data_IF_710961098914
#
_entry.id   IF_710961098914
#
_cell.length_a   1.000
_cell.length_b   1.000
_cell.length_c   1.000
_cell.angle_alpha   90.00
_cell.angle_beta   90.00
_cell.angle_gamma   90.00
#
_symmetry.space_group_name_H-M   'P 1'
#
loop_
_entity.id
_entity.type
_entity.pdbx_description
1 polymer ?
#
# COMPACT_ATOMS: atom_id res chain seq x y z
N UNK A 1 -25.33 54.66 14.99
CA UNK A 1 -24.96 53.85 13.38
C UNK A 1 -23.77 52.95 13.47
N UNK A 2 -22.90 52.57 14.28
CA UNK A 2 -21.90 52.09 14.40
C UNK A 2 -21.95 50.64 14.09
N UNK A 3 -23.46 50.11 14.90
CA UNK A 3 -23.30 48.74 15.24
C UNK A 3 -23.91 47.93 14.08
N UNK A 4 -24.60 48.60 13.25
CA UNK A 4 -25.60 47.84 11.93
C UNK A 4 -24.66 47.69 10.77
N UNK A 5 -23.19 49.06 10.78
CA UNK A 5 -23.01 49.10 9.34
C UNK A 5 -21.70 47.80 10.01
N UNK A 6 -20.92 47.40 11.00
CA UNK A 6 -20.17 46.76 11.57
C UNK A 6 -20.60 44.98 11.36
N UNK A 7 -22.33 45.50 11.62
CA UNK A 7 -22.66 44.15 11.20
C UNK A 7 -22.98 43.47 9.90
N UNK A 8 -23.29 44.54 8.95
CA UNK A 8 -23.43 44.20 7.50
C UNK A 8 -21.73 44.20 7.06
N UNK A 9 -20.43 44.66 7.46
CA UNK A 9 -19.92 44.50 7.26
C UNK A 9 -19.29 43.23 7.47
N UNK A 10 -19.06 42.55 8.62
CA UNK A 10 -19.06 41.34 8.97
C UNK A 10 -19.80 40.46 8.15
N UNK A 11 -20.83 39.84 7.94
CA UNK A 11 -21.79 39.46 6.86
C UNK A 11 -21.23 39.46 5.59
N UNK A 12 -20.82 40.79 5.10
CA UNK A 12 -20.39 40.60 3.75
C UNK A 12 -19.58 39.77 3.37
N UNK A 13 -18.04 39.92 4.53
CA UNK A 13 -16.79 39.71 5.27
C UNK A 13 -17.18 37.68 5.17
N UNK A 14 -18.05 37.67 5.86
CA UNK A 14 -18.09 36.21 6.31
C UNK A 14 -18.77 35.75 4.75
N UNK A 15 -19.59 36.39 4.06
CA UNK A 15 -20.45 35.61 3.10
C UNK A 15 -19.93 35.38 2.12
N UNK A 16 -18.68 36.60 1.53
CA UNK A 16 -17.73 36.48 0.38
C UNK A 16 -16.41 35.58 0.77
N UNK A 17 -16.46 34.91 1.77
CA UNK A 17 -15.43 33.62 2.29
C UNK A 17 -15.49 32.18 2.23
N UNK A 18 -17.29 31.93 2.37
CA UNK A 18 -17.37 30.91 2.58
C UNK A 18 -17.09 29.86 1.21
N UNK A 19 -16.40 29.08 1.23
CA UNK A 19 -15.82 28.36 -0.04
C UNK A 19 -16.39 26.61 0.89
N UNK A 20 -17.40 26.33 0.02
CA UNK A 20 -17.84 24.25 0.24
C UNK A 20 -17.18 23.41 -0.50
N UNK A 21 -16.18 22.36 -0.47
CA UNK A 21 -15.59 21.37 -1.03
C UNK A 21 -16.66 20.51 -1.92
N UNK A 22 -16.62 20.35 -2.70
CA UNK A 22 -17.66 19.23 -3.36
C UNK A 22 -16.77 18.12 -4.31
N UNK A 23 -17.15 16.95 -3.46
CA UNK A 23 -16.64 15.96 -4.37
C UNK A 23 -17.68 15.27 -5.06
N UNK A 24 -17.21 14.61 -6.34
CA UNK A 24 -17.91 13.70 -6.86
C UNK A 24 -16.87 12.25 -7.38
N UNK A 25 -17.55 11.67 -7.22
CA UNK A 25 -17.11 10.18 -7.83
C UNK A 25 -17.89 9.03 -8.35
N UNK A 26 -17.72 8.46 -9.83
CA UNK A 26 -18.44 7.74 -10.41
C UNK A 26 -17.20 6.50 -10.92
N UNK A 27 -17.73 5.46 -10.78
CA UNK A 27 -16.64 4.17 -11.38
C UNK A 27 -18.00 2.88 -11.71
N UNK A 28 -17.17 2.07 -12.58
CA UNK A 28 -18.01 1.30 -13.32
C UNK A 28 -17.11 0.30 -13.98
N UNK A 29 -17.80 -0.78 -14.08
CA UNK A 29 -16.51 -1.69 -14.77
C UNK A 29 -17.68 -2.83 -15.63
N UNK A 30 -17.35 -3.99 -16.91
CA UNK A 30 -17.46 -4.96 -17.09
C UNK A 30 -16.90 -6.18 -17.15
N UNK A 31 -17.00 -6.91 -16.97
CA UNK A 31 -16.23 -8.17 -17.03
C UNK A 31 -17.16 -9.60 -17.73
N UNK A 32 -16.37 -9.93 -18.57
CA UNK A 32 -17.02 -11.31 -19.07
C UNK A 32 -16.06 -12.38 -19.49
N UNK A 33 -16.23 -13.46 -18.89
CA UNK A 33 -15.21 -14.72 -19.13
C UNK A 33 -16.03 -15.36 -20.41
N UNK A 34 -15.35 -16.16 -21.01
CA UNK A 34 -15.62 -17.12 -22.21
C UNK A 34 -14.45 -18.58 -21.97
N UNK A 35 -15.54 -19.84 -21.51
CA UNK A 35 -14.85 -20.86 -21.89
C UNK A 35 -15.10 -21.16 -23.18
N UNK A 36 -13.63 -21.89 -23.98
CA UNK A 36 -13.59 -22.34 -25.17
C UNK A 36 -13.70 -23.47 -24.83
N UNK A 37 -13.27 -24.01 -23.55
CA UNK A 37 -13.51 -25.89 -23.44
C UNK A 37 -12.85 -26.03 -22.06
N UNK A 38 -13.23 -27.14 -21.57
CA UNK A 38 -12.66 -27.27 -20.19
C UNK A 38 -11.37 -27.00 -20.22
N UNK A 39 -10.45 -26.36 -20.58
CA UNK A 39 -9.37 -26.61 -20.20
C UNK A 39 -8.58 -24.71 -20.96
N UNK A 40 -9.23 -24.27 -21.17
CA UNK A 40 -9.14 -22.32 -21.77
C UNK A 40 -10.14 -21.60 -21.53
N UNK A 41 -9.93 -20.94 -21.12
CA UNK A 41 -10.98 -19.86 -20.82
C UNK A 41 -10.19 -17.96 -21.17
N UNK A 42 -11.14 -17.34 -21.35
CA UNK A 42 -10.61 -16.03 -21.82
C UNK A 42 -11.19 -15.33 -20.75
N UNK A 43 -10.69 -13.99 -20.07
CA UNK A 43 -11.27 -12.93 -19.34
C UNK A 43 -10.96 -11.65 -19.70
N UNK A 44 -11.84 -10.73 -20.36
CA UNK A 44 -11.52 -9.71 -20.45
C UNK A 44 -12.29 -8.94 -19.58
N UNK A 45 -12.07 -7.79 -19.09
CA UNK A 45 -12.61 -6.54 -17.94
C UNK A 45 -12.19 -4.96 -18.63
N UNK A 46 -13.18 -4.11 -18.39
CA UNK A 46 -13.11 -2.93 -18.37
C UNK A 46 -13.54 -2.31 -17.31
N UNK A 47 -12.50 -1.51 -16.96
CA UNK A 47 -13.39 -0.40 -15.29
C UNK A 47 -12.66 1.31 -15.73
N UNK A 48 -13.77 1.73 -15.39
CA UNK A 48 -13.78 3.21 -15.30
C UNK A 48 -14.02 3.75 -14.34
N UNK A 49 -12.54 4.56 -13.90
CA UNK A 49 -13.32 5.64 -12.56
C UNK A 49 -12.90 6.99 -12.54
N UNK A 50 -13.60 7.43 -11.96
CA UNK A 50 -13.84 9.44 -12.34
C UNK A 50 -14.02 10.17 -10.79
N UNK A 51 -12.69 10.72 -10.08
CA UNK A 51 -13.13 11.84 -8.91
C UNK A 51 -12.87 12.99 -9.34
N UNK A 52 -13.98 13.53 -8.56
CA UNK A 52 -13.60 15.43 -9.14
C UNK A 52 -13.70 15.60 -7.52
N UNK A 53 -12.69 16.82 -7.70
CA UNK A 53 -12.85 17.97 -6.30
C UNK A 53 -13.05 19.33 -6.76
N UNK A 54 -14.26 20.20 -6.01
CA UNK A 54 -14.37 21.36 -6.70
C UNK A 54 -14.76 22.46 -5.37
N UNK A 55 -13.78 23.20 -5.30
CA UNK A 55 -14.32 25.09 -4.81
C UNK A 55 -15.43 25.33 -5.27
N UNK A 56 -16.52 25.03 -4.45
CA UNK A 56 -17.73 25.71 -4.47
C UNK A 56 -17.65 27.20 -3.83
N UNK A 57 -17.55 28.50 -4.44
CA UNK A 57 -17.77 29.76 -3.77
C UNK A 57 -19.47 30.14 -3.68
N UNK A 58 -19.64 30.12 -2.90
CA UNK A 58 -21.25 30.20 -2.09
C UNK A 58 -22.00 31.56 -2.88
N UNK A 59 -20.52 32.65 -2.31
CA UNK A 59 -21.75 33.57 -2.44
C UNK A 59 -21.39 34.27 -4.07
N UNK A 60 -20.77 33.52 -5.05
CA UNK A 60 -20.80 33.38 -6.61
C UNK A 60 -21.43 32.58 -7.47
N UNK A 61 -21.93 31.54 -6.61
CA UNK A 61 -22.42 30.32 -6.79
C UNK A 61 -21.99 29.51 -7.90
N UNK A 62 -20.50 29.45 -7.59
CA UNK A 62 -19.68 29.06 -9.00
C UNK A 62 -19.25 28.08 -8.87
N UNK A 63 -18.32 27.04 -9.50
CA UNK A 63 -18.01 25.73 -8.91
C UNK A 63 -17.00 25.61 -9.90
N UNK A 64 -15.59 25.91 -8.87
CA UNK A 64 -14.12 25.49 -9.72
C UNK A 64 -13.50 24.56 -9.52
N UNK A 65 -13.51 23.34 -10.62
CA UNK A 65 -12.72 22.37 -10.35
C UNK A 65 -11.42 22.61 -10.24
N UNK A 66 -10.91 21.72 -9.09
CA UNK A 66 -9.58 21.95 -8.81
C UNK A 66 -8.47 20.79 -8.86
N UNK A 67 -9.08 19.73 -9.14
CA UNK A 67 -8.93 18.45 -9.04
C UNK A 67 -9.89 17.24 -9.94
N UNK A 68 -9.14 16.65 -10.69
CA UNK A 68 -9.92 15.84 -11.53
C UNK A 68 -8.91 14.34 -12.18
N UNK A 69 -9.43 13.33 -11.45
CA UNK A 69 -8.47 11.92 -11.83
C UNK A 69 -9.89 10.89 -12.94
N UNK A 70 -9.02 11.23 -13.73
CA UNK A 70 -10.26 10.04 -14.78
C UNK A 70 -9.59 8.46 -15.29
N UNK A 71 -9.58 7.52 -14.72
CA UNK A 71 -9.18 6.18 -15.14
C UNK A 71 -9.62 5.51 -16.17
N UNK A 72 -9.37 4.65 -17.24
CA UNK A 72 -9.82 3.69 -17.99
C UNK A 72 -9.00 2.83 -17.79
N UNK A 73 -9.12 1.62 -18.20
CA UNK A 73 -8.55 0.49 -17.78
C UNK A 73 -9.25 -0.73 -18.61
N UNK A 74 -8.25 -1.56 -19.50
CA UNK A 74 -8.75 -2.72 -20.02
C UNK A 74 -7.86 -3.82 -19.33
N UNK A 75 -8.40 -5.18 -18.94
CA UNK A 75 -7.13 -5.95 -19.20
C UNK A 75 -7.94 -7.32 -19.61
N UNK A 76 -6.90 -7.98 -20.45
CA UNK A 76 -6.77 -9.14 -21.38
C UNK A 76 -6.41 -10.29 -20.87
N UNK A 77 -6.94 -11.90 -20.06
CA UNK A 77 -6.43 -12.57 -19.20
C UNK A 77 -6.77 -14.29 -20.08
N UNK A 78 -5.59 -14.72 -20.73
CA UNK A 78 -5.86 -16.14 -21.11
C UNK A 78 -4.97 -17.20 -19.91
N UNK A 79 -6.06 -17.95 -20.05
CA UNK A 79 -5.49 -19.80 -19.37
C UNK A 79 -5.47 -20.60 -20.35
N UNK A 80 -4.23 -21.63 -20.36
CA UNK A 80 -4.48 -22.81 -20.54
C UNK A 80 -3.99 -23.82 -19.66
N UNK A 81 -4.44 -24.81 -19.61
CA UNK A 81 -3.98 -25.73 -18.76
C UNK A 81 -3.85 -26.84 -19.68
N UNK A 82 -2.63 -27.33 -19.38
CA UNK A 82 -2.37 -28.34 -20.25
C UNK A 82 -2.17 -29.72 -18.71
N UNK A 83 -2.28 -30.75 -19.63
CA UNK A 83 -2.44 -32.54 -18.84
C UNK A 83 -3.08 -32.42 -17.46
N UNK A 84 -3.81 -31.17 -16.93
CA UNK A 84 -4.52 -30.98 -16.05
C UNK A 84 -3.24 -30.66 -14.29
N UNK A 85 -2.83 -30.22 -15.19
CA UNK A 85 -1.95 -30.21 -14.23
C UNK A 85 -0.92 -28.67 -14.35
N UNK A 86 -0.33 -28.36 -15.64
CA UNK A 86 0.14 -27.41 -15.95
C UNK A 86 -0.21 -26.24 -16.69
N UNK A 87 -0.27 -24.92 -15.53
CA UNK A 87 -0.80 -23.94 -16.29
C UNK A 87 -0.08 -22.72 -17.36
N UNK A 88 -0.43 -22.29 -18.83
CA UNK A 88 -0.10 -21.35 -18.89
C UNK A 88 -1.15 -20.25 -18.80
N UNK A 89 -0.58 -19.17 -18.50
CA UNK A 89 -1.18 -17.36 -18.29
C UNK A 89 -0.73 -16.41 -19.30
N UNK A 90 -1.35 -16.21 -20.24
CA UNK A 90 -0.71 -14.63 -20.45
C UNK A 90 -1.64 -13.76 -20.48
N UNK A 91 -1.82 -12.64 -20.62
CA UNK A 91 -2.49 -11.23 -20.21
C UNK A 91 -1.69 -10.06 -20.71
N UNK A 92 -2.63 -9.03 -20.68
CA UNK A 92 -2.16 -7.83 -20.43
C UNK A 92 -3.12 -6.21 -19.81
N UNK A 93 -2.40 -5.58 -19.72
CA UNK A 93 -3.19 -4.59 -18.79
C UNK A 93 -3.15 -3.09 -20.03
N UNK A 94 -4.04 -2.04 -19.98
CA UNK A 94 -3.17 -1.00 -20.51
C UNK A 94 -4.47 -0.12 -19.83
N UNK A 95 -3.94 0.52 -19.41
CA UNK A 95 -4.26 1.75 -18.42
C UNK A 95 -4.29 3.31 -19.43
N UNK A 96 -5.28 4.19 -19.29
CA UNK A 96 -4.94 5.79 -19.30
C UNK A 96 -5.31 6.20 -18.51
N UNK A 97 -4.24 7.13 -17.83
CA UNK A 97 -4.42 7.97 -16.19
C UNK A 97 -4.38 9.00 -17.00
N UNK A 98 -5.79 10.17 -16.61
CA UNK A 98 -5.90 11.81 -16.74
C UNK A 98 -5.67 12.30 -15.38
N UNK A 99 -4.96 13.39 -15.13
CA UNK A 99 -4.73 13.51 -13.86
C UNK A 99 -4.93 15.49 -13.96
N UNK A 100 -5.86 15.95 -13.70
CA UNK A 100 -5.85 17.18 -13.57
C UNK A 100 -5.44 17.68 -12.08
N UNK A 101 -4.64 18.78 -11.57
CA UNK A 101 -4.83 19.48 -10.23
C UNK A 101 -3.90 20.66 -9.97
N UNK A 102 -4.64 21.32 -9.27
CA UNK A 102 -4.43 22.48 -8.36
C UNK A 102 -2.86 22.57 -7.83
N UNK A 103 -2.32 20.89 -7.85
CA UNK A 103 -0.87 20.75 -7.52
C UNK A 103 -0.05 21.18 -8.58
N UNK A 104 -0.64 20.88 -10.05
CA UNK A 104 -0.07 21.13 -10.88
C UNK A 104 0.59 22.95 -11.14
N UNK A 105 1.79 23.61 -11.91
CA UNK A 105 2.17 24.75 -12.33
C UNK A 105 0.14 25.22 -12.46
N UNK A 106 -0.43 26.25 -12.91
CA UNK A 106 -1.31 26.65 -13.55
C UNK A 106 -2.74 25.53 -13.71
N UNK A 107 -2.90 25.04 -12.94
CA UNK A 107 -3.76 23.79 -12.35
C UNK A 107 -3.71 23.39 -14.00
N UNK A 108 -2.45 22.55 -14.58
CA UNK A 108 -2.13 22.06 -15.88
C UNK A 108 -3.00 20.55 -15.81
N UNK A 109 -2.97 19.62 -16.55
CA UNK A 109 -3.38 18.35 -16.77
C UNK A 109 -1.99 17.70 -17.63
N UNK A 110 -1.94 16.19 -16.89
CA UNK A 110 -1.59 15.40 -17.85
C UNK A 110 -2.01 14.14 -18.00
N UNK A 111 -1.76 13.24 -18.93
CA UNK A 111 -2.97 11.60 -19.23
C UNK A 111 -1.13 11.06 -19.39
N UNK A 112 -1.41 10.06 -18.83
CA UNK A 112 -0.61 8.93 -19.04
C UNK A 112 -0.97 7.79 -19.36
N UNK A 113 -0.74 6.71 -20.34
CA UNK A 113 -0.54 5.52 -20.94
C UNK A 113 0.82 4.77 -20.39
N UNK A 114 -0.28 3.66 -19.93
CA UNK A 114 0.60 2.37 -19.52
C UNK A 114 0.13 1.60 -20.45
N UNK A 115 0.65 0.89 -20.75
CA UNK A 115 1.04 -0.69 -21.22
C UNK A 115 1.32 -1.83 -20.78
N UNK A 116 1.47 -3.03 -20.11
CA UNK A 116 2.52 -4.31 -20.31
C UNK A 116 1.83 -5.59 -21.18
N UNK A 117 2.47 -6.57 -20.61
CA UNK A 117 2.08 -7.28 -21.44
C UNK A 117 2.94 -8.86 -20.74
N UNK A 118 1.82 -10.03 -20.35
CA UNK A 118 2.97 -10.94 -19.26
C UNK A 118 2.74 -11.99 -19.90
N UNK A 119 3.24 -12.72 -19.90
CA UNK A 119 2.84 -14.39 -19.32
C UNK A 119 3.88 -15.46 -18.22
N UNK A 120 3.05 -16.13 -17.69
CA UNK A 120 3.57 -17.32 -16.37
C UNK A 120 3.79 -18.94 -16.79
N UNK A 121 4.17 -19.28 -16.39
CA UNK A 121 4.31 -20.88 -16.41
C UNK A 121 3.96 -21.40 -15.82
N UNK A 122 3.00 -22.17 -15.03
CA UNK A 122 2.76 -23.33 -13.60
C UNK A 122 3.23 -24.55 -14.17
N UNK A 123 4.37 -24.74 -13.71
CA UNK A 123 4.73 -26.65 -14.00
C UNK A 123 5.07 -27.50 -12.88
N UNK A 124 3.89 -28.03 -12.80
CA UNK A 124 3.85 -29.50 -11.94
C UNK A 124 5.18 -30.74 -12.54
N UNK A 125 6.02 -31.13 -12.55
CA UNK A 125 6.73 -32.07 -13.11
C UNK A 125 6.07 -33.39 -12.07
N UNK A 126 5.93 -33.16 -10.63
CA UNK A 126 5.71 -34.93 -9.78
C UNK A 126 4.90 -33.56 -8.93
N UNK A 127 4.52 -34.29 -7.87
CA UNK A 127 3.26 -34.02 -7.35
C UNK A 127 4.05 -33.30 -5.95
N UNK A 128 5.75 -33.46 -5.53
CA UNK A 128 5.82 -33.27 -4.46
C UNK A 128 6.34 -31.54 -5.62
N UNK A 129 6.72 -31.37 -6.55
CA UNK A 129 7.64 -29.90 -6.92
C UNK A 129 6.64 -29.29 -8.08
N UNK A 130 6.71 -28.64 -7.68
CA UNK A 130 6.11 -27.08 -8.92
C UNK A 130 6.74 -25.81 -8.84
N UNK A 131 6.93 -25.44 -10.14
CA UNK A 131 7.72 -24.39 -10.96
C UNK A 131 6.88 -23.33 -11.46
N UNK A 132 6.78 -22.28 -11.07
CA UNK A 132 6.22 -20.98 -11.00
C UNK A 132 7.46 -20.19 -12.14
N UNK A 133 7.18 -19.95 -13.33
CA UNK A 133 7.91 -19.14 -13.97
C UNK A 133 7.43 -17.99 -14.76
N UNK A 134 7.66 -16.78 -14.37
CA UNK A 134 6.70 -15.36 -15.42
C UNK A 134 7.37 -14.56 -15.69
N UNK A 135 7.18 -13.50 -16.98
CA UNK A 135 8.06 -12.63 -17.72
C UNK A 135 6.57 -11.47 -17.78
N UNK A 136 6.94 -10.34 -17.54
CA UNK A 136 6.05 -9.17 -17.84
C UNK A 136 7.27 -7.48 -18.81
N UNK A 137 6.82 -7.40 -19.13
CA UNK A 137 6.85 -6.25 -20.31
C UNK A 137 6.08 -4.94 -19.85
N UNK A 138 6.70 -4.08 -19.17
CA UNK A 138 6.14 -2.86 -18.53
C UNK A 138 6.25 -1.53 -19.99
N UNK A 139 5.51 -0.83 -20.34
CA UNK A 139 5.62 0.29 -20.85
C UNK A 139 5.11 1.64 -20.24
N UNK A 140 5.21 2.99 -19.90
CA UNK A 140 4.81 3.85 -19.53
C UNK A 140 4.79 5.16 -20.16
N UNK A 141 3.94 6.41 -20.95
CA UNK A 141 4.29 6.96 -22.01
C UNK A 141 4.72 8.40 -21.33
N UNK A 142 4.47 8.91 -20.32
CA UNK A 142 5.18 9.98 -19.51
C UNK A 142 6.30 10.20 -19.38
N UNK A 143 6.62 9.13 -18.49
CA UNK A 143 8.07 8.83 -18.11
C UNK A 143 8.62 8.48 -18.99
N UNK A 144 8.53 7.96 -20.39
CA UNK A 144 8.83 6.82 -21.13
C UNK A 144 9.80 5.56 -20.66
N UNK A 145 9.09 5.03 -19.58
CA UNK A 145 10.19 3.86 -19.20
C UNK A 145 9.40 2.51 -19.71
N UNK A 146 10.54 1.57 -19.91
CA UNK A 146 10.42 0.60 -20.39
C UNK A 146 10.84 -0.53 -19.23
N UNK A 147 10.24 -1.36 -18.81
CA UNK A 147 10.81 -2.57 -17.97
C UNK A 147 10.46 -3.86 -18.37
N UNK A 148 11.20 -4.71 -17.78
CA UNK A 148 10.70 -6.00 -17.82
C UNK A 148 10.96 -6.83 -16.44
N UNK A 149 10.11 -7.82 -15.63
CA UNK A 149 9.94 -7.89 -14.61
C UNK A 149 10.33 -9.48 -14.53
N UNK A 150 11.27 -10.44 -14.21
CA UNK A 150 11.49 -11.51 -14.21
C UNK A 150 11.06 -11.90 -12.94
N UNK A 151 9.90 -13.43 -12.64
CA UNK A 151 9.79 -13.97 -11.74
C UNK A 151 10.03 -15.55 -11.92
N UNK A 152 10.02 -16.05 -10.77
CA UNK A 152 10.91 -17.51 -10.79
C UNK A 152 10.37 -17.94 -9.13
N UNK A 153 9.49 -19.28 -9.00
CA UNK A 153 9.02 -19.34 -7.52
C UNK A 153 8.99 -20.96 -7.77
N UNK A 154 10.00 -21.75 -7.14
CA UNK A 154 10.30 -23.21 -6.47
C UNK A 154 9.17 -23.22 -5.44
N UNK A 155 8.33 -24.73 -5.32
CA UNK A 155 8.41 -24.94 -4.54
C UNK A 155 8.54 -26.74 -4.42
N UNK A 156 8.87 -27.20 -3.25
CA UNK A 156 8.90 -28.74 -2.37
C UNK A 156 8.39 -28.91 -1.42
N UNK A 157 7.55 -30.35 -1.63
CA UNK A 157 6.70 -30.50 -1.03
C UNK A 157 7.23 -31.86 -0.40
N UNK A 158 7.39 -32.02 1.15
CA UNK A 158 8.00 -33.04 1.83
C UNK A 158 6.95 -33.49 3.08
N UNK A 159 6.35 -34.76 2.74
CA UNK A 159 4.85 -35.00 3.83
C UNK A 159 4.03 -33.85 4.15
N UNK A 160 4.18 -33.52 5.55
CA UNK A 160 3.71 -32.26 5.92
C UNK A 160 4.47 -31.09 6.08
N UNK A 161 5.44 -31.39 5.61
CA UNK A 161 5.98 -29.55 4.82
C UNK A 161 6.28 -29.51 3.61
N UNK A 162 6.68 -28.02 3.27
CA UNK A 162 6.98 -27.19 2.03
C UNK A 162 8.01 -26.19 2.18
N UNK A 163 8.89 -26.87 1.58
CA UNK A 163 10.41 -25.57 1.11
C UNK A 163 9.44 -24.93 -0.11
N UNK A 164 9.73 -23.22 -0.28
CA UNK A 164 9.52 -21.97 -0.62
C UNK A 164 10.85 -21.76 -1.40
N UNK A 165 11.52 -21.19 -2.92
CA UNK A 165 12.13 -20.45 -3.02
C UNK A 165 11.34 -19.56 -3.57
N UNK A 166 12.07 -18.12 -3.61
CA UNK A 166 11.25 -16.82 -5.05
C UNK A 166 12.38 -16.66 -5.01
N UNK A 167 12.06 -15.87 -6.69
CA UNK A 167 13.49 -14.36 -7.34
C UNK A 167 12.12 -13.91 -7.56
N UNK A 168 11.53 -12.24 -7.63
CA UNK A 168 10.78 -11.53 -8.29
C UNK A 168 11.52 -10.00 -8.41
N UNK A 169 11.61 -9.38 -9.29
CA UNK A 169 12.03 -7.98 -9.81
C UNK A 169 10.85 -7.22 -9.79
N UNK A 170 10.55 -6.47 -8.80
CA UNK A 170 9.91 -5.27 -8.38
C UNK A 170 10.26 -4.30 -9.86
N UNK A 171 9.04 -2.99 -9.88
CA UNK A 171 9.55 -2.24 -10.72
C UNK A 171 8.29 -1.22 -10.25
N UNK A 172 8.88 0.47 -10.18
CA UNK A 172 7.57 1.31 -10.00
C UNK A 172 7.79 2.75 -10.94
N UNK A 173 7.25 3.06 -11.82
CA UNK A 173 7.34 4.44 -12.59
C UNK A 173 6.85 5.14 -11.84
N UNK A 174 7.30 6.36 -11.85
CA UNK A 174 7.44 7.95 -11.29
C UNK A 174 5.74 8.21 -11.76
N UNK A 175 4.93 8.44 -10.80
CA UNK A 175 3.29 8.88 -10.77
C UNK A 175 3.48 10.49 -11.12
N UNK A 176 2.22 11.20 -12.33
CA UNK A 176 2.48 12.43 -12.34
C UNK A 176 2.76 13.48 -11.62
N UNK A 177 1.96 13.05 -10.28
CA UNK A 177 2.76 14.13 -9.07
C UNK A 177 3.28 13.91 -9.07
N UNK A 178 4.30 13.22 -8.60
CA UNK A 178 5.98 13.01 -8.65
C UNK A 178 7.09 13.74 -9.83
N UNK A 179 6.59 13.55 -10.68
CA UNK A 179 7.09 14.17 -12.19
C UNK A 179 6.24 15.99 -12.04
N UNK A 180 5.62 16.14 -11.69
CA UNK A 180 5.09 17.67 -12.06
C UNK A 180 4.33 18.67 -11.44
N UNK A 181 4.51 17.98 -10.02
CA UNK A 181 4.08 18.73 -9.11
C UNK A 181 4.96 20.31 -8.62
N UNK A 182 3.73 21.27 -8.58
CA UNK A 182 4.35 22.95 -8.47
C UNK A 182 3.45 23.83 -7.92
N UNK A 183 3.32 23.36 -6.19
CA UNK A 183 2.48 24.24 -5.25
C UNK A 183 2.86 24.47 -4.10
N UNK A 184 2.36 25.06 -3.32
CA UNK A 184 2.50 25.75 -2.25
C UNK A 184 2.10 25.21 -1.05
N UNK A 185 2.47 23.89 -0.39
CA UNK A 185 1.96 23.21 1.06
C UNK A 185 1.44 24.01 1.45
N UNK A 186 0.35 24.39 2.37
CA UNK A 186 -0.05 25.29 3.32
C UNK A 186 0.54 26.65 3.71
N UNK A 187 0.74 26.91 2.20
CA UNK A 187 1.45 29.18 2.64
C UNK A 187 2.60 28.80 2.82
N UNK A 188 3.15 27.19 3.44
CA UNK A 188 4.47 27.78 4.15
C UNK A 188 5.55 26.78 3.12
N UNK A 189 5.72 26.17 2.45
CA UNK A 189 6.41 25.10 1.51
C UNK A 189 6.26 25.26 -0.08
N UNK A 190 7.34 25.04 -0.63
CA UNK A 190 7.10 24.88 -1.93
C UNK A 190 7.76 23.67 -2.06
N UNK A 191 6.62 22.61 -3.12
CA UNK A 191 7.14 21.37 -3.21
C UNK A 191 6.83 21.57 -4.85
N UNK A 192 8.03 20.93 -5.48
CA UNK A 192 8.37 20.26 -6.41
C UNK A 192 8.43 19.10 -7.13
N UNK A 193 7.53 18.94 -8.25
CA UNK A 193 7.74 17.48 -8.75
C UNK A 193 9.71 17.55 -9.59
N UNK A 194 9.83 16.19 -10.03
CA UNK A 194 10.82 15.92 -10.80
C UNK A 194 10.50 15.42 -12.45
N UNK A 195 10.53 15.98 -13.52
CA UNK A 195 10.49 15.45 -14.55
C UNK A 195 11.46 14.15 -14.96
N UNK A 196 12.97 14.44 -14.13
CA UNK A 196 13.82 13.29 -14.23
C UNK A 196 14.15 12.27 -13.77
N UNK A 197 12.96 12.04 -12.76
CA UNK A 197 12.92 10.85 -12.05
C UNK A 197 12.64 9.09 -13.06
N UNK A 198 14.14 8.29 -12.68
CA UNK A 198 14.35 7.30 -12.72
C UNK A 198 12.81 6.20 -11.86
N UNK A 199 12.52 4.68 -12.80
CA UNK A 199 12.28 4.39 -12.00
C UNK A 199 12.45 3.86 -10.89
N UNK A 200 12.04 3.04 -9.78
CA UNK A 200 12.35 2.62 -8.73
C UNK A 200 12.20 1.09 -9.40
N UNK A 201 13.09 0.18 -8.85
CA UNK A 201 13.66 -1.36 -9.28
C UNK A 201 13.81 -1.92 -8.07
N UNK A 202 13.61 -3.27 -7.67
CA UNK A 202 13.78 -3.76 -6.90
C UNK A 202 14.27 -5.49 -7.46
N UNK A 203 15.04 -6.50 -6.14
CA UNK A 203 15.33 -7.50 -6.40
C UNK A 203 14.89 -8.49 -5.26
N UNK A 204 13.67 -8.88 -4.99
CA UNK A 204 12.98 -9.88 -3.67
C UNK A 204 13.73 -11.28 -4.34
N UNK A 205 14.35 -11.53 -2.72
CA UNK A 205 14.79 -12.85 -2.67
C UNK A 205 13.80 -13.51 -1.25
N UNK A 206 13.11 -14.65 -1.74
CA UNK A 206 12.84 -15.61 -0.30
C UNK A 206 12.68 -16.68 -0.05
N UNK A 207 12.92 -17.25 1.19
CA UNK A 207 13.17 -18.66 1.33
C UNK A 207 12.05 -18.92 2.29
N UNK A 208 10.94 -20.29 2.48
CA UNK A 208 9.87 -19.71 3.21
C UNK A 208 9.62 -21.34 3.63
N UNK A 209 9.96 -21.99 4.83
CA UNK A 209 9.60 -22.87 5.04
C UNK A 209 7.92 -23.13 6.07
N UNK A 210 7.40 -24.26 5.57
CA UNK A 210 5.95 -24.44 6.31
C UNK A 210 5.81 -26.12 6.53
N UNK A 211 5.39 -26.14 7.97
CA UNK A 211 4.71 -27.47 8.31
C UNK A 211 3.56 -26.99 9.18
N UNK A 212 2.37 -28.34 8.45
CA UNK A 212 1.20 -28.36 8.49
C UNK A 212 0.87 -29.47 8.73
N UNK A 213 0.45 -29.56 10.07
CA UNK A 213 0.14 -31.41 10.44
C UNK A 213 -1.25 -31.27 11.61
N UNK A 214 -2.24 -31.73 10.73
CA UNK A 214 -3.69 -31.48 11.93
C UNK A 214 -4.10 -29.94 11.98
N UNK A 215 -3.81 -29.81 13.18
CA UNK A 215 -4.53 -28.53 13.87
C UNK A 215 -3.17 -27.35 14.15
N UNK A 216 -2.01 -27.91 14.00
CA UNK A 216 -0.85 -27.05 13.64
C UNK A 216 -0.46 -26.34 12.27
N UNK A 217 -0.07 -25.54 12.38
CA UNK A 217 0.57 -24.52 10.84
C UNK A 217 1.79 -23.36 11.41
N UNK A 218 3.10 -24.24 11.11
CA UNK A 218 4.20 -23.28 10.87
C UNK A 218 5.10 -22.67 9.96
N UNK A 219 5.23 -21.18 9.87
CA UNK A 219 5.91 -20.53 8.77
C UNK A 219 6.79 -19.89 8.90
N UNK A 220 8.19 -19.83 8.26
CA UNK A 220 9.43 -19.30 8.58
C UNK A 220 9.62 -18.60 7.14
N UNK A 221 9.62 -18.11 7.41
CA UNK A 221 10.10 -16.57 5.90
C UNK A 221 11.10 -15.82 6.32
N UNK A 222 12.75 -15.83 5.25
CA UNK A 222 13.68 -14.88 4.75
C UNK A 222 13.05 -14.25 3.82
N UNK A 223 13.92 -13.19 4.20
CA UNK A 223 13.81 -12.48 2.66
C UNK A 223 14.58 -11.31 2.54
N UNK A 224 15.41 -11.03 1.33
CA UNK A 224 15.86 -10.06 1.26
C UNK A 224 15.54 -9.41 -0.31
N UNK A 225 15.99 -7.78 0.12
CA UNK A 225 14.90 -6.85 -0.91
C UNK A 225 16.42 -5.56 -1.44
N UNK A 226 16.75 -5.71 -2.25
CA UNK A 226 17.45 -4.61 -3.14
C UNK A 226 16.72 -3.89 -3.79
N UNK A 227 16.39 -2.50 -3.07
CA UNK A 227 16.10 -1.34 -3.91
C UNK A 227 16.78 -0.38 -4.32
N UNK A 228 16.71 -0.54 -5.70
CA UNK A 228 17.81 1.12 -6.67
C UNK A 228 16.51 1.86 -6.69
N UNK A 229 17.08 3.89 -6.89
CA UNK A 229 16.35 4.41 -7.54
C UNK A 229 15.08 4.64 -7.09
N UNK A 230 15.32 4.44 -5.45
CA UNK A 230 13.91 4.97 -4.37
C UNK A 230 13.20 6.38 -4.83
N UNK A 231 12.37 6.53 -5.05
CA UNK A 231 11.92 8.40 -5.10
C UNK A 231 11.57 8.64 -3.95
N UNK A 232 11.69 9.54 -3.47
CA UNK A 232 12.08 10.18 -2.23
C UNK A 232 12.05 12.05 -2.07
N UNK A 233 11.04 12.26 -0.87
CA UNK A 233 11.26 14.03 -0.87
C UNK A 233 12.89 14.44 0.02
N UNK A 234 13.48 15.08 -0.68
CA UNK A 234 14.49 16.01 -0.34
C UNK A 234 14.25 17.04 -0.12
N UNK A 235 14.30 17.82 0.92
CA UNK A 235 14.18 19.71 1.32
C UNK A 235 15.96 20.11 0.66
N UNK A 236 15.57 21.32 -0.04
CA UNK A 236 16.48 22.29 -0.43
C UNK A 236 16.64 23.63 0.05
N UNK A 237 16.81 24.46 -0.54
CA UNK A 237 17.11 26.00 -0.52
C UNK A 237 16.84 26.31 -2.21
N UNK A 238 15.33 26.76 -2.70
CA UNK A 238 15.50 27.38 -4.19
C UNK A 238 16.02 28.36 -4.12
N UNK A 239 15.76 29.64 -5.60
CA UNK A 239 16.87 30.46 -6.02
C UNK A 239 16.68 31.20 -5.11
N UNK A 240 15.15 31.57 -4.50
CA UNK A 240 15.00 32.94 -3.45
C UNK A 240 15.33 32.15 -2.07
N UNK A 241 16.07 31.32 -2.02
CA UNK A 241 16.06 31.10 -0.77
C UNK A 241 15.50 30.36 0.42
N UNK A 242 14.35 30.28 -0.07
CA UNK A 242 13.36 29.65 1.07
C UNK A 242 13.56 28.10 0.81
N UNK A 243 13.09 27.11 1.88
CA UNK A 243 13.05 26.24 1.94
C UNK A 243 12.01 25.47 0.90
N UNK A 244 11.90 24.59 0.35
CA UNK A 244 11.55 24.02 -0.54
C UNK A 244 11.33 22.47 -0.37
N UNK A 245 10.63 21.29 -1.05
CA UNK A 245 11.20 19.74 -1.43
C UNK A 245 10.88 19.30 -2.36
N UNK A 246 11.70 18.56 -3.15
CA UNK A 246 11.59 17.97 -4.66
C UNK A 246 11.58 16.44 -4.59
N UNK A 247 11.15 16.16 -5.26
CA UNK A 247 11.59 14.71 -5.23
C UNK A 247 12.96 14.16 -5.53
N UNK A 248 13.40 13.41 -5.89
CA UNK A 248 14.59 12.75 -6.26
C UNK A 248 15.07 11.30 -5.75
N UNK A 249 15.88 10.13 -6.74
CA UNK A 249 15.83 8.93 -6.39
C UNK A 249 17.25 9.10 -5.83
N UNK A 250 16.68 7.86 -4.94
CA UNK A 250 17.96 7.42 -3.65
C UNK A 250 18.34 6.18 -3.95
N UNK A 251 20.14 6.37 -4.10
CA UNK A 251 21.06 4.86 -5.17
C UNK A 251 19.77 4.07 -4.97
N UNK A 252 20.60 3.40 -3.25
CA UNK A 252 20.05 1.99 -3.05
C UNK A 252 19.47 1.99 -1.34
N UNK A 253 18.66 1.12 -1.48
CA UNK A 253 18.28 1.01 -0.08
C UNK A 253 18.34 -0.62 -0.04
N UNK A 254 18.90 -1.69 0.95
CA UNK A 254 18.89 -2.91 1.18
C UNK A 254 18.50 -3.42 2.29
N UNK A 255 17.03 -4.04 1.86
CA UNK A 255 16.30 -4.57 3.75
C UNK A 255 15.90 -5.93 3.69
N UNK A 256 16.24 -6.20 4.52
CA UNK A 256 16.51 -7.65 5.16
C UNK A 256 15.23 -7.95 6.40
N UNK A 257 14.86 -9.40 6.40
CA UNK A 257 13.67 -10.18 7.07
C UNK A 257 13.33 -11.09 7.23
N UNK A 258 12.81 -11.05 8.56
CA UNK A 258 12.39 -12.26 9.04
C UNK A 258 10.64 -12.58 9.19
N UNK A 259 9.85 -13.09 8.51
CA UNK A 259 8.37 -13.36 9.33
C UNK A 259 8.41 -14.79 10.04
N UNK A 260 7.89 -14.86 11.33
CA UNK A 260 7.55 -16.30 11.64
C UNK A 260 6.10 -16.04 11.95
N UNK A 261 5.15 -17.33 11.43
CA UNK A 261 3.65 -17.61 12.27
C UNK A 261 3.34 -18.91 12.27
N UNK A 262 2.94 -18.88 13.62
CA UNK A 262 2.33 -20.32 14.23
C UNK A 262 0.82 -20.19 14.79
N UNK A 263 0.52 -21.44 14.17
CA UNK A 263 -0.93 -21.10 14.56
C UNK A 263 -1.51 -22.52 14.87
N UNK A 264 -2.38 -22.73 15.62
CA UNK A 264 -3.50 -23.87 16.06
C UNK A 264 -4.74 -23.92 16.49
N UNK A 265 -5.36 -24.75 16.37
CA UNK A 265 -6.87 -24.67 16.38
C UNK A 265 -7.37 -25.32 17.12
N UNK A 266 -8.06 -25.94 18.34
CA UNK A 266 -8.37 -27.27 18.98
C UNK A 266 -10.01 -27.27 19.05
N UNK A 267 -10.72 -28.64 18.33
CA UNK A 267 -11.95 -29.35 18.33
C UNK A 267 -12.98 -28.74 19.63
N UNK A 268 -12.00 -28.31 20.49
CA UNK A 268 -12.69 -27.84 22.04
C UNK A 268 -13.04 -26.25 21.60
N UNK A 269 -12.93 -25.48 20.67
CA UNK A 269 -13.03 -24.36 20.07
C UNK A 269 -11.36 -23.14 20.64
N UNK A 270 -10.52 -23.64 21.08
CA UNK A 270 -9.91 -22.54 21.41
C UNK A 270 -8.59 -22.64 19.85
N UNK A 271 -8.60 -21.30 19.70
CA UNK A 271 -7.49 -21.08 18.57
C UNK A 271 -6.46 -20.48 19.29
N UNK A 272 -5.10 -20.11 18.33
CA UNK A 272 -4.30 -19.61 19.13
C UNK A 272 -4.04 -18.88 17.39
N UNK A 273 -2.93 -18.20 17.19
CA UNK A 273 -2.15 -17.31 16.15
C UNK A 273 -0.90 -16.40 16.50
N UNK A 274 0.11 -16.90 16.24
CA UNK A 274 1.06 -15.55 16.70
C UNK A 274 1.85 -15.32 15.35
N UNK A 275 2.11 -14.38 15.27
CA UNK A 275 2.78 -13.76 14.04
C UNK A 275 4.03 -12.99 14.43
N UNK A 276 4.97 -13.13 14.21
CA UNK A 276 6.49 -12.11 14.31
C UNK A 276 7.43 -11.90 13.44
N UNK A 277 7.47 -10.76 12.98
CA UNK A 277 7.80 -9.98 11.98
C UNK A 277 9.70 -8.98 12.38
N UNK A 278 10.82 -9.42 11.83
CA UNK A 278 12.31 -8.46 12.26
C UNK A 278 12.60 -8.18 10.61
N UNK A 279 12.36 -6.72 10.75
CA UNK A 279 13.17 -6.42 9.46
C UNK A 279 14.32 -4.98 10.10
N UNK A 280 15.25 -5.24 8.93
CA UNK A 280 16.45 -4.42 8.95
C UNK A 280 16.58 -3.48 7.53
N UNK A 281 16.65 -2.43 7.87
CA UNK A 281 17.22 -1.22 6.56
C UNK A 281 18.49 -1.46 6.67
N UNK A 282 19.53 -1.82 5.93
CA UNK A 282 21.01 -1.67 5.29
C UNK A 282 21.17 0.16 4.85
N UNK A 283 21.55 1.03 5.95
CA UNK A 283 21.94 2.50 5.40
C UNK A 283 23.43 2.10 5.36
N UNK A 284 24.12 2.44 3.47
CA UNK A 284 24.81 2.65 3.19
C UNK A 284 25.58 3.83 3.78
N UNK A 285 27.27 3.82 3.81
CA UNK A 285 28.49 5.14 3.83
C UNK A 285 27.08 6.72 3.33
N UNK A 286 27.07 7.41 4.56
CA UNK A 286 26.67 8.58 4.31
C UNK A 286 25.28 8.93 4.30
N UNK A 287 24.15 7.52 4.25
CA UNK A 287 23.11 7.76 4.73
C UNK A 287 22.77 8.24 6.14
N UNK A 288 21.82 8.38 6.31
CA UNK A 288 20.87 8.51 7.21
C UNK A 288 19.40 8.39 7.43
N UNK A 289 19.17 7.33 8.30
CA UNK A 289 18.24 6.32 8.57
C UNK A 289 17.25 7.27 9.38
N UNK A 290 16.19 7.95 8.23
CA UNK A 290 15.13 8.67 8.31
C UNK A 290 13.91 7.95 8.50
N UNK A 291 13.97 6.66 8.29
CA UNK A 291 12.89 5.67 8.46
C UNK A 291 12.51 5.33 10.04
N UNK A 292 10.88 5.19 10.50
CA UNK A 292 10.55 5.09 11.64
C UNK A 292 9.94 4.17 11.93
N UNK A 293 10.20 2.59 10.93
CA UNK A 293 10.78 1.16 10.69
C UNK A 293 10.82 0.49 12.04
N UNK A 294 9.83 0.04 12.57
CA UNK A 294 10.08 -0.47 13.35
C UNK A 294 10.90 -1.95 13.57
N UNK A 295 12.09 -2.08 14.18
CA UNK A 295 12.53 -3.51 13.83
C UNK A 295 11.93 -4.68 13.86
N UNK A 296 11.17 -5.02 14.83
CA UNK A 296 10.33 -5.86 15.62
C UNK A 296 9.10 -5.56 15.69
N UNK A 297 8.16 -6.25 15.26
CA UNK A 297 6.39 -6.59 15.36
C UNK A 297 5.83 -7.71 16.18
N UNK A 298 5.26 -8.34 16.68
CA UNK A 298 4.57 -9.12 16.91
C UNK A 298 3.30 -9.12 17.14
N UNK A 299 2.56 -9.83 17.03
CA UNK A 299 0.72 -9.99 16.91
C UNK A 299 0.45 -11.17 17.19
N UNK A 300 -0.49 -11.25 18.61
CA UNK A 300 -0.62 -12.71 18.81
C UNK A 300 -2.45 -12.50 19.16
N UNK A 301 -2.86 -13.41 18.48
CA UNK A 301 -4.58 -13.46 18.81
C UNK A 301 -5.13 -15.12 19.02
N UNK A 302 -5.66 -14.78 20.44
CA UNK A 302 -6.46 -16.03 21.15
C UNK A 302 -7.58 -16.01 21.05
N UNK A 303 -8.17 -17.15 20.48
CA UNK A 303 -9.74 -17.04 20.40
C UNK A 303 -10.25 -18.41 20.79
N UNK A 304 -11.37 -18.18 21.53
CA UNK A 304 -12.69 -19.38 21.86
C UNK A 304 -13.75 -19.48 21.25
N UNK A 305 -14.22 -20.14 20.44
CA UNK A 305 -15.51 -20.11 19.94
C UNK A 305 -16.06 -21.48 19.86
N UNK A 306 -17.29 -21.30 20.42
CA UNK A 306 -18.32 -22.63 20.41
C UNK A 306 -19.51 -22.72 19.50
N UNK A 307 -19.98 -23.20 18.68
CA UNK A 307 -21.51 -23.49 18.15
C UNK A 307 -22.23 -24.46 18.95
N UNK A 308 -23.45 -23.53 19.27
CA UNK A 308 -24.93 -24.65 19.82
C UNK A 308 -25.64 -24.83 19.13
N UNK A 309 -26.69 -25.16 18.63
CA UNK A 309 -28.14 -25.14 17.68
C UNK A 309 -28.59 -24.13 17.37
N UNK A 310 -28.77 -23.01 18.06
CA UNK A 310 -29.06 -21.81 18.15
C UNK A 310 -28.21 -20.40 18.24
N UNK A 311 -27.15 -20.93 18.95
CA UNK A 311 -26.20 -20.24 19.47
C UNK A 311 -24.88 -20.21 19.29
N UNK A 312 -24.24 -19.23 18.65
CA UNK A 312 -22.62 -19.03 18.29
C UNK A 312 -22.31 -18.16 19.36
N UNK A 313 -20.98 -18.36 20.28
CA UNK A 313 -20.08 -17.74 20.60
C UNK A 313 -18.44 -17.90 20.24
N UNK A 314 -18.03 -16.47 20.28
CA UNK A 314 -16.86 -15.97 19.71
C UNK A 314 -16.12 -15.19 20.72
N UNK A 315 -15.16 -15.22 21.07
CA UNK A 315 -14.51 -14.26 21.93
C UNK A 315 -12.84 -14.55 21.44
N UNK A 316 -12.34 -13.39 20.84
CA UNK A 316 -11.32 -13.17 20.85
C UNK A 316 -10.55 -12.13 21.52
N UNK A 317 -9.33 -12.30 21.85
CA UNK A 317 -8.09 -11.36 22.39
C UNK A 317 -7.11 -11.67 21.20
N UNK A 318 -7.01 -10.26 21.00
CA UNK A 318 -5.93 -9.53 19.78
C UNK A 318 -4.41 -8.73 20.51
N UNK A 319 -3.88 -8.74 20.63
CA UNK A 319 -2.35 -8.28 21.09
C UNK A 319 -1.65 -7.73 19.70
N UNK A 320 -1.09 -6.90 19.95
CA UNK A 320 0.17 -5.94 18.80
C UNK A 320 1.14 -5.35 19.95
N UNK A 321 2.26 -5.97 19.08
CA UNK A 321 3.55 -5.83 20.12
C UNK A 321 4.34 -5.08 18.95
N UNK A 322 5.27 -4.17 19.34
CA UNK A 322 5.68 -3.03 18.65
C UNK A 322 7.18 -2.71 19.23
N UNK A 323 8.50 -2.69 18.77
CA UNK A 323 9.50 -2.40 19.62
C UNK A 323 9.86 -1.12 19.49
N UNK A 324 10.92 -0.77 20.34
CA UNK A 324 11.35 0.71 19.95
C UNK A 324 12.28 1.09 18.87
N UNK A 325 12.24 2.20 18.16
CA UNK A 325 13.10 2.60 17.05
C UNK A 325 13.80 3.56 17.15
N UNK A 326 15.12 3.32 17.14
CA UNK A 326 16.17 4.61 16.85
C UNK A 326 16.08 5.25 15.68
N UNK A 327 15.90 6.46 15.14
CA UNK A 327 15.76 6.86 13.93
C UNK A 327 16.48 8.43 13.90
N UNK A 328 16.91 8.89 12.75
CA UNK A 328 17.07 10.36 13.19
C UNK A 328 16.26 11.34 12.00
N UNK A 329 15.51 12.52 13.02
CA UNK A 329 14.83 13.30 12.64
C UNK A 329 15.51 14.89 12.57
N UNK A 330 15.19 15.31 11.42
CA UNK A 330 15.79 16.88 11.02
C UNK A 330 15.34 17.94 12.14
N UNK A 331 15.96 18.64 12.94
CA UNK A 331 16.36 19.56 13.70
C UNK A 331 15.52 20.93 13.39
N UNK A 332 14.95 20.89 12.03
CA UNK A 332 14.35 22.29 11.61
C UNK A 332 14.40 21.86 10.26
N UNK A 333 12.81 22.48 9.69
CA UNK A 333 12.73 22.12 8.40
C UNK A 333 13.88 22.57 6.87
N UNK A 334 14.98 23.58 7.78
CA UNK A 334 16.30 23.68 6.96
C UNK A 334 17.13 22.83 6.52
N UNK A 335 17.09 22.50 4.92
CA UNK A 335 18.02 21.36 4.73
C UNK A 335 19.50 21.28 4.73
N UNK A 336 20.01 22.59 5.60
CA UNK A 336 21.05 22.58 5.79
C UNK A 336 21.17 21.88 8.03
N UNK A 337 20.05 22.51 8.59
CA UNK A 337 19.98 21.56 9.60
C UNK A 337 20.59 20.24 9.65
N UNK A 338 21.46 20.04 11.08
CA UNK A 338 21.51 19.04 11.31
C UNK A 338 20.52 17.77 11.67
N UNK A 339 21.05 16.63 11.84
CA UNK A 339 19.84 15.59 12.34
C UNK A 339 20.05 15.29 13.73
N UNK A 340 19.11 14.93 14.24
CA UNK A 340 19.12 14.78 15.77
C UNK A 340 18.65 13.15 15.91
N UNK A 341 19.13 12.14 16.97
CA UNK A 341 18.52 11.02 17.01
C UNK A 341 17.74 11.15 17.90
N UNK A 342 16.28 10.22 17.57
CA UNK A 342 15.36 10.01 18.61
C UNK A 342 14.99 8.54 18.62
N UNK A 343 14.72 8.58 19.72
CA UNK A 343 14.49 7.20 20.35
C UNK A 343 12.76 7.25 20.64
N UNK A 344 11.78 6.08 19.65
CA UNK A 344 10.73 6.45 20.04
C UNK A 344 10.34 5.05 20.86
N UNK A 345 9.58 4.64 22.02
CA UNK A 345 9.58 3.50 22.84
C UNK A 345 8.80 2.54 22.37
N UNK A 346 9.04 1.53 22.95
CA UNK A 346 8.30 0.36 22.02
C UNK A 346 6.89 0.14 22.81
N UNK A 347 5.74 -0.22 22.26
CA UNK A 347 4.55 -0.55 22.95
C UNK A 347 3.68 -1.63 22.99
N UNK A 348 2.83 -2.09 23.32
CA UNK A 348 1.66 -2.80 23.46
C UNK A 348 -0.03 -2.53 23.14
N UNK A 349 -0.86 -3.16 22.45
CA UNK A 349 -2.01 -2.78 22.08
C UNK A 349 -2.62 -4.06 22.38
N UNK A 350 -3.61 -4.02 22.93
CA UNK A 350 -4.53 -4.86 23.15
C UNK A 350 -6.41 -4.65 22.90
N UNK A 351 -6.77 -5.51 21.97
CA UNK A 351 -8.26 -5.31 21.94
C UNK A 351 -9.09 -6.75 22.15
N UNK A 352 -10.15 -6.50 22.94
CA UNK A 352 -11.04 -8.22 23.15
C UNK A 352 -12.09 -7.66 22.21
N UNK A 353 -12.78 -8.39 21.76
CA UNK A 353 -14.06 -8.71 20.75
C UNK A 353 -14.70 -9.85 21.25
N UNK A 354 -15.93 -9.67 21.94
CA UNK A 354 -17.47 -10.91 21.71
C UNK A 354 -17.66 -10.79 20.73
N UNK A 355 -18.35 -12.05 20.35
CA UNK A 355 -19.35 -11.86 18.95
C UNK A 355 -19.91 -13.16 19.00
N UNK A 356 -21.77 -13.26 19.19
CA UNK A 356 -22.50 -14.24 19.82
C UNK A 356 -23.89 -14.18 18.23
N UNK A 357 -24.24 -14.88 18.17
CA UNK A 357 -25.49 -15.05 17.67
C UNK A 357 -26.01 -15.66 18.16
N UNK A 358 -27.43 -14.64 19.05
CA UNK A 358 -28.47 -15.29 19.90
C UNK A 358 -29.44 -15.97 19.22
N UNK A 359 -29.70 -15.56 18.09
CA UNK A 359 -30.98 -16.24 17.37
C UNK A 359 -30.90 -15.75 16.02
N UNK A 360 -31.49 -16.86 15.13
CA UNK A 360 -31.67 -16.54 13.68
C UNK A 360 -31.96 -15.10 13.11
N UNK A 361 -30.78 -14.61 12.73
CA UNK A 361 -30.72 -13.29 12.34
C UNK A 361 -30.51 -12.16 13.13
N UNK A 362 -30.06 -12.55 14.47
CA UNK A 362 -29.84 -11.14 15.42
C UNK A 362 -28.05 -12.19 16.18
N UNK A 363 -26.89 -11.35 15.73
CA UNK A 363 -25.90 -10.86 15.52
C UNK A 363 -25.26 -9.92 16.96
N UNK A 364 -24.83 -10.09 17.85
CA UNK A 364 -24.15 -8.99 18.98
C UNK A 364 -22.77 -9.14 18.85
N UNK A 365 -22.09 -7.71 18.31
CA UNK A 365 -20.58 -7.95 18.84
C UNK A 365 -20.22 -6.44 19.53
N UNK A 366 -19.83 -6.93 20.37
CA UNK A 366 -19.26 -6.16 21.35
C UNK A 366 -17.59 -5.92 21.37
N UNK A 367 -16.83 -5.02 21.23
CA UNK A 367 -15.04 -4.36 21.12
C UNK A 367 -15.42 -4.05 21.93
N UNK A 368 -14.00 -4.10 22.84
CA UNK A 368 -12.76 -3.17 23.75
C UNK A 368 -12.20 -2.68 23.21
N UNK A 369 -11.47 -1.54 22.36
CA UNK A 369 -10.17 -1.86 21.63
C UNK A 369 -9.44 -0.90 22.83
N UNK A 370 -8.09 -0.90 22.66
CA UNK A 370 -6.80 0.05 22.99
C UNK A 370 -7.23 -0.82 25.08
N UNK A 371 -7.60 -2.44 25.35
CA UNK A 371 -7.88 -2.66 26.66
C UNK A 371 -6.80 -1.81 28.02
N UNK A 372 -5.63 -1.78 27.69
CA UNK A 372 -4.95 -1.51 29.00
C UNK A 372 -4.53 0.21 28.56
N UNK A 373 -5.31 1.16 27.61
CA UNK A 373 -5.44 2.29 27.56
C UNK A 373 -3.96 3.19 27.59
N UNK A 374 -2.89 2.56 26.60
CA UNK A 374 -2.16 2.95 26.06
C UNK A 374 -2.30 4.75 24.88
N UNK A 375 -1.53 5.10 25.66
CA UNK A 375 -1.95 6.23 24.86
C UNK A 375 0.44 6.83 24.75
N UNK A 376 0.64 7.23 23.36
CA UNK A 376 1.95 7.18 23.02
C UNK A 376 2.32 9.14 24.06
N UNK A 377 3.11 8.74 24.49
CA UNK A 377 3.61 10.42 25.06
C UNK A 377 4.37 11.09 24.42
N UNK A 378 4.47 10.95 23.27
CA UNK A 378 5.28 11.60 21.67
C UNK A 378 4.24 11.75 20.56
N UNK A 379 4.37 13.10 20.39
CA UNK A 379 3.74 12.71 18.88
C UNK A 379 4.55 12.62 17.57
N UNK A 380 4.67 12.00 16.40
CA UNK A 380 5.11 11.51 15.23
C UNK A 380 4.62 13.21 14.60
N UNK A 381 5.94 13.84 14.84
CA UNK A 381 6.00 15.30 14.00
C UNK A 381 6.01 13.89 12.51
N UNK A 382 4.88 14.33 11.79
CA UNK A 382 4.63 13.75 10.13
C UNK A 382 4.78 14.73 9.51
#
# INVERSE_FOLDING_TARGET
VSSAASDVYKRQRDASSETKNRYRGFSGGLKGNYDFNTKSNLELAYTFDQYDKSDYLVSYKNDIRDYSNVQHSVRALYNYTFNDKNTLTVGGDYLRDYLMSYQFKENADYTMHSADAFGQFDWNPTEHFNVIAGLRFDYFSESNVRHFSPHLGLMYKIGNCSLRGSYAQGFRSPTLKEMHMNFYMANTMMIYGNPDLEPETSHNFSLSGEYTKNRYNFTLTGYYNLVHDRIEYTSFRDTDGMIAQKYINTPRVDIAGIDANASAKYPCGIGARISYTYIHEFMRDGQTKLSSTRPHSATVRLEYGKTWDHYDFNLSLDGRALSQVKTNQYTSNDPNAGTEKVTYPGYTMWNLTLTQRVWKGINVNMAVNNLFNYRPDYYYAN
#
